data_IF_810312495872
#
_entry.id   IF_810312495872
#
_cell.length_a   1.000
_cell.length_b   1.000
_cell.length_c   1.000
_cell.angle_alpha   90.00
_cell.angle_beta   90.00
_cell.angle_gamma   90.00
#
_symmetry.space_group_name_H-M   'P 1'
#
loop_
_entity.id
_entity.type
_entity.pdbx_description
1 polymer ?
#
# COMPACT_ATOMS: atom_id res chain seq x y z
N UNK A 1 -6.46 57.74 -6.38
CA UNK A 1 -8.26 56.37 -6.11
C UNK A 1 -8.30 55.99 -5.36
N UNK A 2 -9.34 55.83 -4.65
CA UNK A 2 -9.22 55.01 -3.44
C UNK A 2 -9.73 53.80 -3.26
N UNK A 3 -8.98 53.26 -2.11
CA UNK A 3 -9.42 52.51 -1.35
C UNK A 3 -10.55 50.78 -1.35
N UNK A 4 -10.57 50.19 -1.75
CA UNK A 4 -11.87 48.79 -1.52
C UNK A 4 -11.02 47.93 -0.31
N UNK A 5 -11.83 48.46 0.65
CA UNK A 5 -12.33 47.90 1.76
C UNK A 5 -13.92 47.09 1.64
N UNK A 6 -14.26 45.88 1.85
CA UNK A 6 -15.44 45.78 2.55
C UNK A 6 -15.32 43.93 2.93
N UNK A 7 -15.46 44.03 3.96
CA UNK A 7 -15.91 43.00 4.74
C UNK A 7 -16.76 41.75 3.95
N UNK A 8 -15.71 40.66 4.77
CA UNK A 8 -16.74 39.65 4.87
C UNK A 8 -16.50 39.19 6.10
N UNK A 9 -16.99 39.79 7.23
CA UNK A 9 -16.90 39.42 8.43
C UNK A 9 -18.37 38.61 8.79
N UNK A 10 -18.38 37.65 9.75
CA UNK A 10 -19.44 36.70 9.36
C UNK A 10 -18.93 35.52 9.21
N UNK A 11 -18.25 34.58 9.40
CA UNK A 11 -18.67 33.62 9.85
C UNK A 11 -18.52 32.91 11.10
N UNK A 12 -19.58 32.64 11.83
CA UNK A 12 -20.16 31.94 12.81
C UNK A 12 -19.32 30.44 12.99
N UNK A 13 -17.95 30.66 14.49
CA UNK A 13 -17.25 29.56 14.77
C UNK A 13 -18.30 28.97 15.72
N UNK A 14 -19.17 27.69 14.90
CA UNK A 14 -19.44 26.31 15.43
C UNK A 14 -18.48 26.20 16.13
N UNK A 15 -18.84 26.01 17.63
CA UNK A 15 -17.63 25.24 18.14
C UNK A 15 -17.66 23.87 18.06
N UNK A 16 -16.35 23.52 17.01
CA UNK A 16 -16.34 21.63 17.19
C UNK A 16 -16.09 21.06 18.53
N UNK A 17 -16.83 20.59 19.28
CA UNK A 17 -16.57 19.60 20.40
C UNK A 17 -15.78 18.58 19.94
N UNK A 18 -14.21 18.56 20.24
CA UNK A 18 -13.48 17.44 20.09
C UNK A 18 -14.16 16.38 21.46
N UNK A 19 -15.11 15.04 20.86
CA UNK A 19 -15.04 14.07 21.42
C UNK A 19 -13.90 13.45 21.55
N UNK A 20 -14.02 12.74 23.30
CA UNK A 20 -12.49 12.27 23.94
C UNK A 20 -12.59 10.60 23.25
N UNK A 21 -11.84 10.01 22.39
CA UNK A 21 -11.62 8.89 21.68
C UNK A 21 -11.62 8.28 23.03
N UNK A 22 -12.45 7.60 23.71
CA UNK A 22 -12.06 6.19 24.30
C UNK A 22 -10.75 5.55 24.21
N UNK A 23 -9.91 5.21 24.80
CA UNK A 23 -8.75 3.95 24.75
C UNK A 23 -9.14 2.98 25.39
N UNK A 24 -9.32 2.36 24.16
CA UNK A 24 -9.70 0.20 24.42
C UNK A 24 -7.95 0.31 25.33
N UNK A 25 -8.81 -0.76 26.34
CA UNK A 25 -7.67 -1.14 26.91
C UNK A 25 -7.36 -2.42 26.16
N UNK A 26 -5.99 -2.80 25.69
CA UNK A 26 -5.28 -3.52 25.07
C UNK A 26 -5.58 -4.36 26.24
N UNK A 27 -5.81 -5.80 26.04
CA UNK A 27 -5.51 -6.91 26.48
C UNK A 27 -4.64 -7.16 26.29
N UNK A 28 -3.52 -7.61 27.47
CA UNK A 28 -2.27 -8.22 27.76
C UNK A 28 -2.19 -9.76 26.78
N UNK A 29 -1.97 -9.42 25.78
CA UNK A 29 -1.66 -10.57 24.77
C UNK A 29 -0.21 -11.01 24.80
N UNK A 30 -0.18 -11.41 24.92
CA UNK A 30 1.32 -12.74 25.06
C UNK A 30 2.38 -11.44 24.17
N UNK A 31 3.54 -11.41 25.02
CA UNK A 31 4.53 -10.37 24.29
C UNK A 31 5.03 -10.81 22.84
N UNK A 32 4.63 -11.14 22.06
CA UNK A 32 4.79 -11.78 20.86
C UNK A 32 6.33 -11.29 20.35
N UNK A 33 7.57 -11.66 20.29
CA UNK A 33 8.78 -11.77 19.96
C UNK A 33 8.65 -11.78 18.31
N UNK A 34 9.04 -10.22 17.99
CA UNK A 34 9.05 -9.57 16.71
C UNK A 34 10.43 -10.64 15.76
N UNK A 35 9.82 -10.94 14.81
CA UNK A 35 10.71 -11.76 14.47
C UNK A 35 11.72 -10.86 13.33
N UNK A 36 12.90 -11.22 13.31
CA UNK A 36 13.52 -10.98 12.08
C UNK A 36 13.02 -10.93 10.42
N UNK A 37 13.61 -10.19 9.84
CA UNK A 37 13.29 -10.53 8.53
C UNK A 37 13.72 -11.69 7.51
N UNK A 38 13.03 -12.48 7.24
CA UNK A 38 13.81 -13.68 6.31
C UNK A 38 13.85 -13.33 4.56
N UNK A 39 14.56 -14.06 4.69
CA UNK A 39 15.02 -13.26 3.31
C UNK A 39 15.83 -14.87 2.28
N UNK A 40 14.55 -15.31 1.39
CA UNK A 40 15.20 -16.42 0.53
C UNK A 40 15.11 -16.23 -1.15
N UNK A 41 15.89 -16.95 -1.43
CA UNK A 41 16.35 -16.60 -2.74
C UNK A 41 15.61 -18.11 -3.39
N UNK A 42 15.00 -17.93 -4.67
CA UNK A 42 14.24 -18.94 -5.40
C UNK A 42 15.03 -19.44 -6.24
N UNK A 43 14.89 -20.97 -7.19
CA UNK A 43 15.81 -20.96 -7.56
C UNK A 43 15.83 -20.62 -9.60
N UNK A 44 14.22 -19.60 -9.13
CA UNK A 44 14.31 -18.67 -10.34
C UNK A 44 14.63 -17.29 -10.56
N UNK A 45 15.31 -16.97 -9.76
CA UNK A 45 16.49 -15.82 -9.44
C UNK A 45 15.23 -14.93 -8.73
N UNK A 46 13.94 -15.36 -8.15
CA UNK A 46 13.61 -14.30 -7.24
C UNK A 46 13.54 -14.14 -6.10
N UNK A 47 14.00 -12.87 -5.36
CA UNK A 47 14.32 -12.74 -4.10
C UNK A 47 12.76 -12.55 -3.22
N UNK A 48 12.89 -13.46 -2.38
CA UNK A 48 11.27 -13.29 -1.36
C UNK A 48 12.07 -12.35 -0.06
N UNK A 49 11.04 -11.83 0.48
CA UNK A 49 11.58 -10.87 1.98
C UNK A 49 9.97 -11.20 2.77
N UNK A 50 9.91 -11.36 3.67
CA UNK A 50 8.90 -11.97 4.70
C UNK A 50 9.62 -11.51 5.97
N UNK A 51 8.22 -10.88 6.59
CA UNK A 51 8.35 -10.49 8.06
C UNK A 51 7.16 -10.89 8.77
N UNK A 52 7.07 -12.02 9.55
CA UNK A 52 6.54 -11.98 10.48
C UNK A 52 5.94 -10.89 11.94
N UNK A 53 4.54 -10.09 11.77
CA UNK A 53 4.65 -9.11 12.39
C UNK A 53 3.40 -9.24 13.51
N UNK A 54 2.86 -10.35 13.34
CA UNK A 54 1.81 -10.67 14.62
C UNK A 54 0.26 -9.94 14.04
N UNK A 55 0.47 -9.25 12.65
CA UNK A 55 -0.88 -8.50 12.22
C UNK A 55 -1.84 -9.16 12.12
N UNK A 56 -3.12 -8.78 12.11
CA UNK A 56 -4.25 -9.67 11.58
C UNK A 56 -4.19 -8.99 10.02
N UNK A 57 -3.64 -8.47 9.45
CA UNK A 57 -3.78 -7.98 8.13
C UNK A 57 -2.07 -8.16 7.70
N UNK A 58 -2.02 -8.79 6.44
CA UNK A 58 -0.60 -9.15 5.67
C UNK A 58 -0.87 -8.06 4.45
N UNK A 59 0.16 -8.01 4.20
CA UNK A 59 0.55 -7.13 3.30
C UNK A 59 2.00 -7.77 2.64
N UNK A 60 1.22 -7.73 1.03
CA UNK A 60 1.81 -8.01 0.01
C UNK A 60 2.19 -7.29 -1.02
N UNK A 61 3.85 -7.12 -1.09
CA UNK A 61 4.43 -6.28 -2.37
C UNK A 61 5.22 -6.72 -3.37
N UNK A 62 4.95 -7.02 -4.54
CA UNK A 62 5.50 -7.21 -5.28
C UNK A 62 6.54 -6.20 -6.17
N UNK A 63 7.87 -6.00 -6.68
CA UNK A 63 8.35 -5.04 -6.88
C UNK A 63 9.39 -5.59 -8.26
N UNK A 64 9.64 -4.82 -8.92
CA UNK A 64 9.51 -5.13 -10.56
C UNK A 64 10.72 -4.13 -10.56
N UNK A 65 12.65 -4.11 -11.51
CA UNK A 65 13.23 -3.22 -12.04
C UNK A 65 12.81 -2.95 -12.89
N UNK A 66 12.00 -2.39 -13.26
CA UNK A 66 10.83 -1.42 -14.83
C UNK A 66 10.32 -0.32 -14.26
N UNK A 67 10.25 0.24 -15.53
CA UNK A 67 9.83 1.52 -15.20
C UNK A 67 9.42 2.29 -16.56
N UNK A 68 9.40 3.59 -16.59
CA UNK A 68 8.91 4.50 -17.94
C UNK A 68 10.39 4.72 -18.48
N UNK A 69 11.59 4.73 -17.47
CA UNK A 69 12.86 4.95 -17.71
C UNK A 69 13.51 3.95 -18.70
N UNK A 70 12.68 2.56 -18.84
CA UNK A 70 13.39 1.63 -19.36
C UNK A 70 12.43 1.77 -21.18
N UNK A 71 11.28 2.67 -21.09
CA UNK A 71 10.91 2.66 -22.48
C UNK A 71 11.66 3.30 -23.63
N UNK A 72 11.47 3.34 -24.85
CA UNK A 72 11.56 3.77 -25.81
C UNK A 72 10.46 4.72 -25.94
N UNK A 73 10.70 5.85 -27.14
CA UNK A 73 9.60 6.79 -27.76
C UNK A 73 8.77 6.10 -28.25
N UNK A 74 9.11 4.92 -29.22
CA UNK A 74 7.66 4.35 -29.66
C UNK A 74 6.81 4.05 -28.36
N UNK A 75 6.98 3.22 -27.27
CA UNK A 75 6.71 2.31 -26.38
C UNK A 75 6.31 3.40 -25.19
N UNK A 76 5.95 4.81 -24.76
CA UNK A 76 5.79 5.92 -24.00
C UNK A 76 4.38 4.96 -23.49
N UNK A 77 4.58 5.33 -22.43
CA UNK A 77 3.30 4.63 -21.06
C UNK A 77 3.20 3.29 -21.28
N UNK A 78 3.43 2.29 -21.92
CA UNK A 78 3.57 0.64 -21.73
C UNK A 78 3.40 0.88 -20.54
N UNK A 79 4.90 0.73 -19.71
CA UNK A 79 4.71 0.24 -18.14
C UNK A 79 3.51 0.87 -17.48
N UNK A 80 3.00 2.15 -17.48
CA UNK A 80 2.09 2.83 -16.89
C UNK A 80 0.56 2.19 -17.43
N UNK A 81 0.62 1.48 -18.47
CA UNK A 81 -0.32 0.42 -19.07
C UNK A 81 -0.18 -0.77 -18.39
N UNK A 82 0.80 -1.63 -18.08
CA UNK A 82 0.69 -3.14 -17.62
C UNK A 82 0.40 -3.02 -16.00
N UNK A 83 1.27 -1.43 -15.49
CA UNK A 83 0.75 -1.70 -14.29
C UNK A 83 -0.79 -1.75 -13.84
N UNK A 84 -1.68 -0.90 -14.88
CA UNK A 84 -3.10 -1.33 -14.22
C UNK A 84 -3.98 -2.56 -14.92
N UNK A 85 -2.94 -3.10 -15.99
CA UNK A 85 -3.63 -4.68 -16.55
C UNK A 85 -2.99 -5.74 -15.58
N UNK A 86 -2.55 -5.31 -14.18
CA UNK A 86 -1.84 -6.83 -13.37
C UNK A 86 -3.21 -8.11 -13.08
N UNK A 87 -3.76 -7.33 -13.04
CA UNK A 87 -5.34 -7.83 -12.64
C UNK A 87 -5.78 -8.49 -13.68
N UNK A 88 -5.65 -8.03 -14.81
CA UNK A 88 -6.10 -9.03 -15.87
C UNK A 88 -5.94 -10.31 -15.98
N UNK A 89 -5.14 -10.98 -15.25
CA UNK A 89 -4.42 -12.47 -15.07
C UNK A 89 -5.23 -13.98 -14.93
N UNK A 90 -5.21 -14.74 -15.75
CA UNK A 90 -5.62 -15.97 -15.79
C UNK A 90 -5.29 -16.89 -15.03
N UNK A 91 -6.11 -17.36 -13.43
CA UNK A 91 -5.44 -18.22 -12.88
C UNK A 91 -6.07 -19.97 -14.06
N UNK A 92 -5.35 -20.74 -14.69
CA UNK A 92 -5.92 -21.57 -14.44
C UNK A 92 -5.05 -22.41 -13.75
N UNK A 93 -5.48 -23.16 -13.01
CA UNK A 93 -5.18 -24.15 -12.38
C UNK A 93 -4.33 -25.77 -13.03
N UNK A 94 -2.53 -25.60 -12.47
CA UNK A 94 -2.63 -26.85 -12.69
C UNK A 94 -2.93 -27.71 -12.15
N UNK A 95 -4.08 -29.07 -13.16
CA UNK A 95 -4.18 -29.57 -12.57
C UNK A 95 -2.71 -30.79 -12.03
N UNK A 96 -2.87 -30.76 -10.67
CA UNK A 96 -2.02 -31.32 -10.17
C UNK A 96 -1.80 -32.57 -10.19
N UNK A 97 -1.10 -33.20 -10.88
CA UNK A 97 -0.55 -34.92 -10.86
C UNK A 97 -0.36 -35.53 -10.30
N UNK A 98 -1.20 -35.85 -9.40
CA UNK A 98 -1.15 -36.82 -8.25
C UNK A 98 -1.01 -38.47 -8.87
N UNK A 99 0.74 -38.40 -8.28
CA UNK A 99 0.94 -40.06 -8.36
C UNK A 99 0.35 -40.73 -7.50
#
# INVERSE_FOLDING_TARGET
MTSRTSSRLLRSLKARLYGTSATATSDSSAQLTKQAPRITKLDNGLTVASLENNSPISQIALVVNAGSRFESYSDAGVTHFLRNATNLTEHTPQKQKTK
#
